data_IF_207480145679
#
_entry.id   IF_207480145679
#
_cell.length_a   1.000
_cell.length_b   1.000
_cell.length_c   1.000
_cell.angle_alpha   90.00
_cell.angle_beta   90.00
_cell.angle_gamma   90.00
#
_symmetry.space_group_name_H-M   'P 1'
#
loop_
_entity.id
_entity.type
_entity.pdbx_description
1 polymer ?
#
# COMPACT_ATOMS: atom_id res chain seq x y z
N UNK A 1 -15.00 23.35 12.94
CA UNK A 1 -14.23 21.81 11.81
C UNK A 1 -15.36 21.23 11.85
N UNK A 2 -16.49 20.85 11.01
CA UNK A 2 -17.07 19.52 11.32
C UNK A 2 -16.60 18.37 11.82
N UNK A 3 -17.13 17.76 12.77
CA UNK A 3 -16.50 16.27 13.26
C UNK A 3 -16.56 15.51 12.49
N UNK A 4 -17.25 15.23 11.45
CA UNK A 4 -16.95 14.38 9.99
C UNK A 4 -15.55 14.79 9.61
N UNK A 5 -15.06 16.07 9.30
CA UNK A 5 -13.58 16.36 8.85
C UNK A 5 -12.71 15.96 9.99
N UNK A 6 -12.69 15.75 11.07
CA UNK A 6 -11.83 16.15 11.57
C UNK A 6 -11.43 13.74 11.83
N UNK A 7 -12.86 13.19 11.57
CA UNK A 7 -12.15 11.90 11.73
C UNK A 7 -11.42 11.46 9.89
N UNK A 8 -11.40 12.43 9.38
CA UNK A 8 -10.28 12.03 8.13
C UNK A 8 -9.10 12.23 8.33
N UNK A 9 -8.21 12.79 9.31
CA UNK A 9 -7.22 13.62 9.65
C UNK A 9 -6.85 12.67 10.57
N UNK A 10 -7.80 11.97 11.73
CA UNK A 10 -6.88 11.44 12.63
C UNK A 10 -6.24 10.38 12.31
N UNK A 11 -4.64 10.34 13.27
CA UNK A 11 -4.07 8.64 12.95
C UNK A 11 -5.14 7.50 13.16
N UNK A 12 -4.71 6.61 12.36
CA UNK A 12 -5.48 5.35 12.06
C UNK A 12 -5.12 4.63 13.79
N UNK A 13 -6.10 3.73 14.16
CA UNK A 13 -5.23 3.11 15.11
C UNK A 13 -4.69 1.83 14.41
N UNK A 14 -3.78 1.23 15.59
CA UNK A 14 -2.95 0.17 14.67
C UNK A 14 -3.52 -0.97 15.98
N UNK A 15 -4.03 -1.96 15.21
CA UNK A 15 -4.11 -3.42 16.69
C UNK A 15 -3.70 -4.78 16.28
N UNK A 16 -4.18 -5.87 16.87
CA UNK A 16 -3.22 -6.93 16.54
C UNK A 16 -4.18 -7.30 15.56
N UNK A 17 -3.74 -7.93 14.27
CA UNK A 17 -5.26 -8.45 12.96
C UNK A 17 -4.50 -9.81 12.97
N UNK A 18 -4.32 -10.96 13.27
CA UNK A 18 -4.15 -12.09 13.33
C UNK A 18 -2.77 -12.68 13.18
N UNK A 19 -2.23 -11.62 14.37
CA UNK A 19 -0.54 -11.54 14.55
C UNK A 19 0.00 -10.69 14.04
N UNK A 20 -0.52 -9.66 12.92
CA UNK A 20 -0.20 -8.50 12.83
C UNK A 20 -0.27 -7.28 12.74
N UNK A 21 0.64 -6.42 13.32
CA UNK A 21 -0.18 -4.82 13.21
C UNK A 21 -0.68 -3.93 12.02
N UNK A 22 -2.02 -3.61 12.55
CA UNK A 22 -2.51 -3.20 11.04
C UNK A 22 -3.92 -2.19 11.64
N UNK A 23 -4.49 -1.81 10.49
CA UNK A 23 -5.50 -0.97 10.54
C UNK A 23 -6.78 -1.46 10.04
N UNK A 24 -7.68 -0.60 10.77
CA UNK A 24 -9.39 -1.11 10.13
C UNK A 24 -9.30 -0.63 8.52
N UNK A 25 -8.28 0.41 7.88
CA UNK A 25 -8.91 0.75 6.65
C UNK A 25 -8.58 -0.79 5.45
N UNK A 26 -7.34 -1.85 6.05
CA UNK A 26 -7.51 -2.59 5.32
C UNK A 26 -7.89 -4.39 5.64
N UNK A 27 -8.62 -3.92 7.31
CA UNK A 27 -9.05 -5.15 7.37
C UNK A 27 -10.61 -5.60 7.80
N UNK A 28 -11.83 -4.17 7.29
CA UNK A 28 -12.51 -3.78 7.95
C UNK A 28 -13.69 -4.83 6.52
N UNK A 29 -13.05 -4.82 5.37
CA UNK A 29 -13.20 -5.73 4.54
C UNK A 29 -12.77 -7.09 4.40
N UNK A 30 -11.86 -7.36 5.23
CA UNK A 30 -11.21 -8.55 5.17
C UNK A 30 -11.96 -10.23 3.92
N UNK A 31 -13.05 -10.24 4.54
CA UNK A 31 -13.80 -11.39 4.23
C UNK A 31 -13.72 -11.66 2.41
N UNK A 32 -14.39 -10.21 2.02
CA UNK A 32 -14.12 -10.06 0.74
C UNK A 32 -12.68 -10.23 0.08
N UNK A 33 -11.58 -10.16 1.06
CA UNK A 33 -10.09 -10.17 0.39
C UNK A 33 -9.82 -11.59 0.53
N UNK A 34 -10.26 -12.21 1.45
CA UNK A 34 -10.26 -13.73 1.69
C UNK A 34 -10.69 -14.23 -0.23
N UNK A 35 -11.53 -13.91 0.07
CA UNK A 35 -12.43 -14.40 -1.11
C UNK A 35 -12.48 -14.25 -2.75
N UNK A 36 -11.08 -13.11 -2.80
CA UNK A 36 -10.64 -12.83 -4.25
C UNK A 36 -10.36 -13.73 -4.94
N UNK A 37 -11.17 -13.53 -6.05
CA UNK A 37 -11.48 -14.83 -7.83
C UNK A 37 -10.23 -14.75 -7.76
N UNK A 38 -8.94 -15.13 -8.17
CA UNK A 38 -7.91 -14.90 -8.98
C UNK A 38 -7.65 -15.63 -10.28
N UNK A 39 -7.78 -15.52 -11.23
CA UNK A 39 -7.43 -16.42 -12.56
C UNK A 39 -5.93 -17.31 -12.49
N UNK A 40 -5.97 -18.62 -13.15
CA UNK A 40 -4.79 -18.75 -13.30
C UNK A 40 -3.20 -18.08 -13.82
N UNK A 41 -3.81 -17.43 -14.30
CA UNK A 41 -3.01 -16.38 -15.22
C UNK A 41 -2.20 -15.05 -14.37
N UNK A 42 -2.81 -14.67 -13.35
CA UNK A 42 -2.63 -13.77 -12.53
C UNK A 42 -1.10 -13.39 -11.75
N UNK A 43 -0.18 -12.37 -11.85
CA UNK A 43 0.78 -12.49 -11.39
C UNK A 43 0.82 -11.52 -9.75
N UNK A 44 1.45 -12.60 -8.70
CA UNK A 44 1.08 -11.81 -7.47
C UNK A 44 2.69 -10.97 -7.16
N UNK A 45 2.47 -9.81 -6.59
CA UNK A 45 3.75 -9.10 -6.59
C UNK A 45 3.27 -9.18 -4.50
N UNK A 46 4.08 -9.98 -3.86
CA UNK A 46 3.97 -9.56 -2.58
C UNK A 46 5.37 -8.43 -2.10
N UNK A 47 5.16 -7.67 -1.28
CA UNK A 47 6.20 -6.71 -1.03
C UNK A 47 5.84 -6.17 0.62
N UNK A 48 6.97 -5.87 1.24
CA UNK A 48 6.53 -5.16 2.27
C UNK A 48 6.75 -3.22 2.16
N UNK A 49 6.14 -3.06 2.54
CA UNK A 49 5.54 -1.31 2.49
C UNK A 49 6.91 -0.72 2.61
N UNK A 50 7.38 0.35 1.44
CA UNK A 50 8.64 1.09 1.30
C UNK A 50 9.73 -0.07 0.56
N UNK A 51 9.42 -1.19 0.40
CA UNK A 51 10.40 -2.39 -0.49
C UNK A 51 10.91 -2.23 -1.84
N UNK A 52 9.33 -1.82 -2.66
CA UNK A 52 10.22 -1.44 -3.76
C UNK A 52 9.56 -0.28 -4.76
N UNK A 53 9.13 0.91 -3.82
CA UNK A 53 9.38 2.50 -4.60
C UNK A 53 10.77 2.55 -5.45
N UNK A 54 10.51 2.86 -6.72
CA UNK A 54 11.38 3.93 -7.40
C UNK A 54 11.67 5.10 -6.88
N UNK A 55 13.24 4.75 -6.99
CA UNK A 55 13.87 6.26 -6.59
C UNK A 55 13.61 6.93 -7.36
N UNK A 56 13.43 8.65 -7.02
CA UNK A 56 13.18 9.69 -7.94
C UNK A 56 14.59 9.99 -8.77
N UNK A 57 15.32 9.48 -8.56
CA UNK A 57 17.12 9.64 -8.98
C UNK A 57 16.94 9.10 -10.25
N UNK A 58 16.93 8.09 -10.74
CA UNK A 58 17.07 7.33 -12.14
C UNK A 58 16.27 7.63 -13.65
N UNK A 59 15.84 9.15 -13.33
CA UNK A 59 15.45 9.75 -14.48
C UNK A 59 16.46 10.79 -15.21
N UNK A 60 17.62 11.18 -14.50
CA UNK A 60 18.71 11.96 -14.60
C UNK A 60 19.97 11.66 -15.08
N UNK A 61 19.81 10.30 -15.45
CA UNK A 61 21.30 9.93 -15.88
C UNK A 61 21.48 9.81 -17.96
N UNK A 62 20.20 10.16 -18.38
CA UNK A 62 20.57 10.23 -19.81
C UNK A 62 20.84 11.95 -20.31
N UNK A 63 22.03 11.80 -19.69
CA UNK A 63 22.65 13.09 -21.00
C UNK A 63 23.77 12.17 -21.63
N UNK A 64 23.35 12.41 -23.05
CA UNK A 64 24.08 11.42 -24.02
C UNK A 64 25.68 12.41 -24.03
N UNK A 65 26.68 12.01 -23.53
CA UNK A 65 28.05 12.18 -23.70
C UNK A 65 28.21 11.94 -25.19
N UNK A 66 27.65 13.15 -25.94
CA UNK A 66 28.63 13.06 -27.65
C UNK A 66 30.03 13.64 -27.48
N UNK A 67 30.65 13.11 -28.36
CA UNK A 67 32.19 13.28 -28.77
C UNK A 67 33.26 12.86 -27.45
#
# INVERSE_FOLDING_TARGET
ISKHKAILFSRPELFDFHGVSMTHYFTDNWENVQNFQVRPDDILIATYPKAGQERPDRQAAHHPSTH
#
